data_IF_402667226092
#
_entry.id   IF_402667226092
#
_cell.length_a   1.000
_cell.length_b   1.000
_cell.length_c   1.000
_cell.angle_alpha   90.00
_cell.angle_beta   90.00
_cell.angle_gamma   90.00
#
_symmetry.space_group_name_H-M   'P 1'
#
loop_
_entity.id
_entity.type
_entity.pdbx_description
1 polymer ?
#
# COMPACT_ATOMS: atom_id res chain seq x y z
N UNK A 1 -12.75 -37.54 -20.29
CA UNK A 1 -12.52 -36.87 -21.66
C UNK A 1 -14.01 -35.90 -21.60
N UNK A 2 -13.44 -34.36 -20.65
CA UNK A 2 -13.96 -32.99 -20.88
C UNK A 2 -12.83 -32.37 -20.86
N UNK A 3 -12.33 -31.91 -21.86
CA UNK A 3 -11.21 -30.58 -22.25
C UNK A 3 -11.97 -29.41 -21.43
N UNK A 4 -10.80 -29.26 -20.41
CA UNK A 4 -10.30 -27.60 -19.95
C UNK A 4 -10.20 -26.56 -21.19
N UNK A 5 -10.97 -25.88 -20.78
CA UNK A 5 -10.88 -25.16 -22.04
C UNK A 5 -9.60 -23.73 -20.91
N UNK A 6 -8.67 -24.11 -21.20
CA UNK A 6 -7.86 -22.93 -21.02
C UNK A 6 -7.75 -22.12 -21.79
N UNK A 7 -8.52 -21.11 -21.78
CA UNK A 7 -8.45 -19.92 -21.95
C UNK A 7 -7.03 -19.02 -21.70
N UNK A 8 -5.91 -19.47 -22.18
CA UNK A 8 -4.78 -18.39 -22.41
C UNK A 8 -5.54 -17.07 -23.01
N UNK A 9 -5.55 -16.17 -22.30
CA UNK A 9 -6.29 -15.17 -22.21
C UNK A 9 -4.64 -14.24 -22.38
N UNK A 10 -4.33 -13.49 -23.51
CA UNK A 10 -3.27 -13.18 -23.64
C UNK A 10 -2.83 -11.94 -23.01
N UNK A 11 -1.63 -11.46 -22.31
CA UNK A 11 -0.83 -10.91 -21.15
C UNK A 11 -0.78 -9.41 -21.40
N UNK A 12 -1.60 -8.83 -22.25
CA UNK A 12 -1.48 -7.75 -22.51
C UNK A 12 -2.26 -6.57 -22.00
N UNK A 13 -3.46 -6.90 -21.42
CA UNK A 13 -4.60 -5.78 -20.44
C UNK A 13 -4.94 -6.38 -19.48
N UNK A 14 -3.82 -7.05 -18.46
CA UNK A 14 -4.24 -6.74 -16.78
C UNK A 14 -4.25 -5.71 -16.44
N UNK A 15 -4.99 -4.90 -15.78
CA UNK A 15 -4.55 -3.83 -14.99
C UNK A 15 -5.34 -4.13 -13.54
N UNK A 16 -4.71 -4.11 -12.49
CA UNK A 16 -5.93 -4.28 -10.99
C UNK A 16 -6.52 -3.29 -11.28
N UNK A 17 -7.15 -3.05 -10.19
CA UNK A 17 -8.62 -1.85 -9.63
C UNK A 17 -7.46 -0.77 -9.03
N UNK A 18 -6.70 -1.01 -8.42
CA UNK A 18 -5.66 0.45 -8.01
C UNK A 18 -5.23 0.93 -9.81
N UNK A 19 -4.51 0.01 -10.93
CA UNK A 19 -3.33 0.80 -11.58
C UNK A 19 -5.01 1.36 -12.50
N UNK A 20 -5.97 0.91 -12.78
CA UNK A 20 -6.87 1.03 -13.29
C UNK A 20 -7.70 2.99 -12.94
N UNK A 21 -7.60 2.86 -11.96
CA UNK A 21 -8.19 4.03 -10.70
C UNK A 21 -6.88 4.95 -10.72
N UNK A 22 -5.41 4.79 -11.39
CA UNK A 22 -4.56 5.70 -11.08
C UNK A 22 -4.16 6.17 -12.34
N UNK A 23 -4.62 5.18 -13.20
CA UNK A 23 -5.01 5.53 -14.95
C UNK A 23 -6.04 6.38 -15.32
N UNK A 24 -7.08 6.34 -14.42
CA UNK A 24 -8.09 7.58 -14.38
C UNK A 24 -7.44 8.67 -13.88
N UNK A 25 -7.05 8.95 -13.24
CA UNK A 25 -6.74 9.84 -12.23
C UNK A 25 -5.40 10.61 -13.30
N UNK A 26 -4.60 9.92 -13.79
CA UNK A 26 -3.76 10.58 -14.60
C UNK A 26 -4.42 11.28 -15.97
N UNK A 27 -5.28 10.63 -16.65
CA UNK A 27 -5.78 10.84 -17.67
C UNK A 27 -6.74 12.49 -17.32
N UNK A 28 -6.90 12.33 -15.91
CA UNK A 28 -7.95 13.27 -15.50
C UNK A 28 -6.95 14.89 -15.09
N UNK A 29 -5.75 14.37 -15.11
CA UNK A 29 -4.82 15.95 -14.69
C UNK A 29 -3.86 16.09 -16.23
N UNK A 30 -3.77 15.21 -16.90
CA UNK A 30 -2.81 15.41 -18.01
C UNK A 30 -1.94 14.48 -18.28
N UNK A 31 -0.94 14.19 -19.03
CA UNK A 31 0.33 13.71 -19.26
C UNK A 31 1.75 15.26 -18.75
N UNK A 32 0.87 15.88 -19.71
CA UNK A 32 2.74 15.99 -19.10
C UNK A 32 2.91 17.02 -17.46
N UNK A 33 1.11 17.32 -16.99
CA UNK A 33 1.35 17.44 -15.69
C UNK A 33 1.65 16.08 -14.97
N UNK A 34 1.07 14.94 -15.35
CA UNK A 34 2.02 13.88 -14.50
C UNK A 34 3.38 13.92 -14.83
N UNK A 35 3.95 13.95 -15.94
CA UNK A 35 5.46 13.89 -15.73
C UNK A 35 6.21 14.95 -15.08
N UNK A 36 5.53 16.23 -15.07
CA UNK A 36 6.01 17.15 -14.14
C UNK A 36 6.04 16.85 -12.77
N UNK A 37 4.84 15.99 -12.35
CA UNK A 37 5.09 15.36 -10.67
C UNK A 37 5.78 14.63 -10.20
N UNK A 38 5.84 13.24 -11.31
CA UNK A 38 6.95 12.63 -11.11
C UNK A 38 8.37 13.01 -11.25
N UNK A 39 8.86 13.67 -12.21
CA UNK A 39 10.14 14.70 -12.42
C UNK A 39 10.43 15.58 -10.93
N UNK A 40 9.70 16.29 -10.28
CA UNK A 40 9.66 16.87 -9.30
C UNK A 40 9.66 15.79 -7.59
N UNK A 41 9.13 15.01 -7.89
CA UNK A 41 8.99 13.45 -6.97
C UNK A 41 8.16 14.25 -6.11
N UNK A 42 6.95 14.66 -6.24
CA UNK A 42 5.73 15.76 -5.75
C UNK A 42 5.12 14.77 -4.78
N UNK A 43 4.56 13.55 -5.32
CA UNK A 43 4.28 12.24 -4.43
C UNK A 43 4.60 11.87 -3.47
N UNK A 44 5.69 12.03 -3.62
CA UNK A 44 6.97 11.55 -2.54
C UNK A 44 7.17 12.73 -1.46
N UNK A 45 7.04 13.87 -1.35
CA UNK A 45 6.81 14.83 -0.46
C UNK A 45 6.58 14.76 0.69
N UNK A 46 4.92 14.53 0.54
CA UNK A 46 4.15 14.41 2.05
C UNK A 46 4.83 13.18 3.00
N UNK A 47 5.12 12.32 2.32
CA UNK A 47 5.78 11.11 3.57
C UNK A 47 6.56 11.60 3.75
N UNK A 48 7.48 12.15 3.13
CA UNK A 48 9.27 12.52 3.06
C UNK A 48 8.74 13.79 4.53
N UNK A 49 8.01 14.63 4.73
CA UNK A 49 7.69 15.47 5.26
C UNK A 49 7.49 14.73 6.88
N UNK A 50 6.13 13.96 6.82
CA UNK A 50 5.77 13.20 7.78
C UNK A 50 6.96 12.60 8.64
N UNK A 51 7.77 11.70 7.88
CA UNK A 51 8.72 10.75 8.88
C UNK A 51 10.19 11.73 8.89
N UNK A 52 10.23 12.50 7.80
CA UNK A 52 11.49 13.09 8.46
C UNK A 52 11.92 14.66 9.05
N UNK A 53 10.55 15.23 8.88
CA UNK A 53 10.63 16.87 9.36
C UNK A 53 9.79 17.18 10.30
N UNK A 54 8.34 16.26 10.10
CA UNK A 54 7.73 16.45 11.28
C UNK A 54 7.91 15.95 12.65
N UNK A 55 7.69 16.86 13.88
CA UNK A 55 7.67 15.82 15.12
C UNK A 55 6.57 15.29 15.43
N UNK A 56 5.75 15.10 14.86
CA UNK A 56 4.36 14.23 15.00
C UNK A 56 4.06 13.28 15.92
N UNK A 57 3.98 13.60 17.22
CA UNK A 57 3.56 12.39 17.96
C UNK A 57 2.52 11.73 17.76
N UNK A 58 1.53 11.38 16.62
CA UNK A 58 0.34 10.46 15.90
C UNK A 58 -0.97 10.96 16.71
N UNK A 59 -0.83 11.71 17.94
CA UNK A 59 -1.75 12.22 18.55
C UNK A 59 -3.07 13.00 17.94
N UNK A 60 -2.48 14.13 16.90
CA UNK A 60 -3.22 15.61 16.57
C UNK A 60 -3.40 14.78 15.26
N UNK A 61 -3.30 13.89 14.81
CA UNK A 61 -3.08 13.46 13.22
C UNK A 61 -5.17 13.19 13.08
N UNK A 62 -5.22 13.42 11.23
CA UNK A 62 -6.45 12.99 10.65
C UNK A 62 -6.26 11.95 9.85
N UNK A 63 -7.34 11.72 9.47
CA UNK A 63 -7.69 10.37 8.16
C UNK A 63 -8.38 10.79 6.82
N UNK A 64 -8.60 10.86 5.92
CA UNK A 64 -9.27 11.15 4.77
C UNK A 64 -9.56 12.67 4.84
N UNK A 65 -9.39 13.43 3.53
CA UNK A 65 -9.16 14.58 3.30
C UNK A 65 -9.80 15.61 4.07
N UNK A 66 -11.25 15.50 5.26
CA UNK A 66 -11.55 15.90 6.23
C UNK A 66 -11.73 15.74 7.89
N UNK A 67 -11.05 14.20 7.88
CA UNK A 67 -10.70 13.84 9.08
C UNK A 67 -12.04 12.79 9.33
N UNK A 68 -12.57 12.83 8.31
CA UNK A 68 -13.84 11.77 8.49
C UNK A 68 -13.43 10.20 9.24
N UNK A 69 -12.38 9.61 8.58
CA UNK A 69 -11.80 8.38 8.96
C UNK A 69 -10.97 8.22 10.60
N UNK A 70 -10.94 9.45 11.06
CA UNK A 70 -10.12 9.52 11.86
C UNK A 70 -10.30 8.53 13.31
N UNK A 71 -11.35 8.65 13.24
CA UNK A 71 -12.07 7.92 14.69
C UNK A 71 -11.65 6.45 14.24
N UNK A 72 -12.06 5.81 13.03
CA UNK A 72 -12.03 4.41 12.63
C UNK A 72 -10.52 3.85 12.42
N UNK A 73 -9.60 4.96 11.94
CA UNK A 73 -8.48 4.62 12.46
C UNK A 73 -7.55 4.72 13.40
N UNK A 74 -7.41 5.79 14.34
CA UNK A 74 -7.48 5.55 15.84
C UNK A 74 -7.68 4.31 16.65
N UNK A 75 -8.86 4.30 16.06
CA UNK A 75 -9.69 3.11 17.27
C UNK A 75 -8.87 1.61 16.46
N UNK A 76 -8.74 1.85 15.07
CA UNK A 76 -7.95 0.43 14.60
C UNK A 76 -7.00 0.46 14.99
N UNK A 77 -5.78 1.59 15.49
CA UNK A 77 -4.32 1.56 16.02
C UNK A 77 -4.22 0.82 16.90
N UNK A 78 -4.91 1.16 18.32
CA UNK A 78 -4.95 0.90 19.15
C UNK A 78 -5.19 -0.84 19.72
N UNK A 79 -6.43 -0.42 18.76
CA UNK A 79 -7.18 -2.21 19.05
C UNK A 79 -5.70 -3.05 18.26
N UNK A 80 -5.01 -3.03 17.00
CA UNK A 80 -3.63 -3.54 16.87
C UNK A 80 -2.85 -3.77 17.40
N UNK A 81 -2.39 -2.51 17.97
CA UNK A 81 -0.93 -2.34 19.12
C UNK A 81 -1.80 -3.74 20.33
N UNK A 82 -2.73 -3.72 21.09
CA UNK A 82 -3.19 -4.20 22.08
C UNK A 82 -3.14 -6.00 21.71
N UNK A 83 -3.62 -6.24 20.28
CA UNK A 83 -4.07 -7.73 19.68
C UNK A 83 -2.81 -8.27 19.65
N UNK A 84 -1.54 -7.26 18.98
CA UNK A 84 -0.44 -8.29 18.44
C UNK A 84 0.79 -7.99 19.98
N UNK A 85 0.31 -7.09 21.00
CA UNK A 85 1.14 -7.41 22.29
C UNK A 85 0.61 -8.78 23.12
N UNK A 86 -1.00 -9.13 23.00
CA UNK A 86 -1.78 -10.15 23.35
C UNK A 86 -0.89 -11.18 22.81
N UNK A 87 -0.74 -11.57 21.57
CA UNK A 87 0.23 -12.17 20.97
C UNK A 87 1.37 -12.75 20.88
N UNK A 88 2.19 -11.48 21.32
CA UNK A 88 3.23 -11.65 22.30
C UNK A 88 3.81 -12.23 23.37
N UNK A 89 2.59 -11.80 23.89
CA UNK A 89 2.68 -12.24 25.51
C UNK A 89 2.28 -14.20 25.38
N UNK A 90 1.34 -14.61 24.19
CA UNK A 90 1.01 -16.02 24.40
C UNK A 90 1.89 -16.82 23.91
N UNK A 91 3.29 -16.16 23.20
CA UNK A 91 4.19 -17.50 23.20
C UNK A 91 5.22 -16.92 23.46
N UNK A 92 5.96 -17.29 24.64
CA UNK A 92 7.31 -17.18 25.13
C UNK A 92 8.62 -17.17 24.31
N UNK A 93 8.82 -15.59 24.13
CA UNK A 93 9.63 -15.72 22.67
C UNK A 93 11.53 -14.76 23.50
N UNK A 94 12.22 -15.50 24.09
CA UNK A 94 13.28 -15.46 23.93
C UNK A 94 14.10 -14.50 23.12
N UNK A 95 13.62 -14.24 22.24
CA UNK A 95 14.30 -13.16 21.34
C UNK A 95 14.92 -11.83 22.27
N UNK A 96 16.29 -12.02 22.61
CA UNK A 96 17.46 -11.38 22.62
C UNK A 96 16.41 -10.23 24.54
N UNK A 97 17.40 -10.56 25.20
CA UNK A 97 17.32 -9.10 26.42
C UNK A 97 18.14 -7.74 26.20
N UNK A 98 18.24 -7.53 24.95
CA UNK A 98 18.91 -6.25 24.30
C UNK A 98 18.00 -5.75 23.14
N UNK A 99 16.71 -4.83 23.37
CA UNK A 99 16.04 -3.88 22.48
C UNK A 99 15.08 -4.15 21.48
N UNK A 100 14.18 -5.35 21.64
CA UNK A 100 13.44 -5.81 20.48
C UNK A 100 11.96 -4.63 21.27
N UNK A 101 11.62 -3.65 20.80
CA UNK A 101 10.54 -2.53 20.64
C UNK A 101 9.77 -3.49 20.41
N UNK A 102 8.97 -3.20 21.09
CA UNK A 102 7.00 -3.48 21.46
C UNK A 102 6.53 -3.16 20.11
N UNK A 103 5.56 -4.03 19.42
CA UNK A 103 5.19 -3.30 18.68
C UNK A 103 3.99 -2.25 18.55
N UNK A 104 4.23 -1.62 20.25
CA UNK A 104 3.69 -0.51 20.36
C UNK A 104 4.16 0.89 20.13
N UNK A 105 5.56 0.96 19.77
CA UNK A 105 6.41 1.63 19.55
C UNK A 105 6.12 2.57 18.11
N UNK A 106 5.32 2.15 16.81
CA UNK A 106 5.14 2.28 16.07
C UNK A 106 3.92 3.52 16.06
N UNK A 107 3.67 4.58 15.35
CA UNK A 107 2.93 5.76 15.36
C UNK A 107 1.95 5.71 14.15
N UNK A 108 0.87 6.27 14.45
CA UNK A 108 -0.36 6.60 13.40
C UNK A 108 -0.16 8.26 12.27
N UNK A 109 0.17 7.81 11.38
CA UNK A 109 0.50 9.19 10.80
C UNK A 109 -0.60 9.79 9.65
N UNK A 110 -1.26 10.59 9.39
CA UNK A 110 -2.13 10.98 8.26
C UNK A 110 -1.33 11.62 7.08
N UNK A 111 -0.97 11.74 6.04
CA UNK A 111 -0.22 12.20 4.67
C UNK A 111 -0.86 13.42 4.28
N UNK A 112 -0.88 14.53 4.16
CA UNK A 112 -1.76 15.52 3.28
C UNK A 112 -1.47 15.80 2.32
N UNK A 113 -1.52 16.22 1.17
CA UNK A 113 -1.34 17.04 -0.09
C UNK A 113 -1.47 18.46 0.67
N UNK A 114 -2.34 18.73 1.34
CA UNK A 114 -2.53 20.51 2.10
C UNK A 114 -1.21 20.30 2.86
N UNK A 115 -0.31 19.43 3.21
CA UNK A 115 0.71 19.84 4.15
C UNK A 115 1.94 20.70 3.22
N UNK A 116 2.04 20.65 1.78
CA UNK A 116 2.70 20.91 0.51
C UNK A 116 2.36 22.17 0.50
N UNK A 117 1.02 23.00 1.04
CA UNK A 117 0.80 24.27 0.76
C UNK A 117 1.63 25.15 1.52
N UNK A 118 2.08 24.80 2.53
CA UNK A 118 2.73 25.48 3.92
C UNK A 118 4.76 25.12 3.37
N UNK A 119 5.01 26.30 2.70
CA UNK A 119 6.39 26.78 2.57
C UNK A 119 7.17 26.36 4.21
N UNK A 120 7.12 26.27 5.19
CA UNK A 120 6.89 25.91 6.67
C UNK A 120 7.17 24.61 6.57
N UNK A 121 6.64 23.70 5.90
CA UNK A 121 6.86 22.18 5.64
C UNK A 121 7.47 21.64 4.61
N UNK A 122 7.14 22.60 3.24
CA UNK A 122 8.11 21.77 2.44
C UNK A 122 9.26 22.32 1.84
N UNK A 123 9.82 23.62 2.08
CA UNK A 123 10.99 24.10 2.40
C UNK A 123 12.32 23.09 2.91
N UNK A 124 11.92 22.96 4.41
CA UNK A 124 12.60 22.18 5.06
C UNK A 124 12.92 20.59 4.59
N UNK A 125 11.59 20.21 4.19
CA UNK A 125 11.50 18.74 3.36
C UNK A 125 12.16 18.87 2.11
N UNK A 126 12.39 19.61 1.23
CA UNK A 126 13.30 20.34 0.15
C UNK A 126 14.59 20.20 0.33
N UNK A 127 15.26 20.62 1.61
CA UNK A 127 16.31 21.14 2.23
C UNK A 127 16.56 19.66 2.39
N UNK A 128 16.40 18.78 3.26
CA UNK A 128 16.40 17.50 4.29
C UNK A 128 16.94 16.77 2.68
N UNK A 129 15.46 16.60 1.94
CA UNK A 129 15.86 15.73 0.73
C UNK A 129 16.97 15.68 -0.49
N UNK A 130 16.87 16.54 -0.98
CA UNK A 130 18.30 16.99 -2.04
C UNK A 130 19.19 18.00 -1.30
N UNK A 131 19.62 18.36 -0.46
CA UNK A 131 20.67 19.07 0.33
C UNK A 131 20.73 20.54 -0.13
N UNK A 132 19.69 20.50 -0.27
CA UNK A 132 19.12 22.43 -0.87
C UNK A 132 19.96 23.60 0.32
N UNK A 133 20.30 24.52 -0.19
CA UNK A 133 19.76 26.00 0.68
C UNK A 133 18.71 26.89 0.64
N UNK A 134 18.08 27.40 1.80
CA UNK A 134 17.18 27.80 2.02
C UNK A 134 16.08 28.74 0.68
N UNK A 135 17.37 29.24 -0.23
CA UNK A 135 16.60 30.07 -1.60
C UNK A 135 16.37 28.73 -2.03
N UNK A 136 17.58 28.42 -2.75
CA UNK A 136 17.01 27.20 -3.45
C UNK A 136 15.85 26.45 -3.87
N UNK A 137 15.79 25.94 -2.50
CA UNK A 137 14.42 25.27 -2.04
C UNK A 137 13.26 26.06 -1.97
N UNK A 138 13.52 27.33 -1.60
CA UNK A 138 12.24 28.59 -1.46
C UNK A 138 11.57 28.62 -2.98
N UNK A 139 12.94 28.52 -3.95
CA UNK A 139 12.34 28.51 -5.60
C UNK A 139 11.66 27.22 -6.31
N UNK A 140 12.52 25.86 -5.66
CA UNK A 140 11.90 25.13 -6.10
C UNK A 140 10.22 24.56 -5.33
N UNK A 141 10.18 24.70 -4.18
CA UNK A 141 8.76 24.82 -3.41
C UNK A 141 7.89 25.59 -4.19
N UNK A 142 8.23 26.87 -4.93
CA UNK A 142 7.02 28.04 -5.77
C UNK A 142 6.67 27.50 -6.71
N UNK A 143 8.65 26.25 -7.54
CA UNK A 143 7.31 25.65 -8.82
C UNK A 143 6.51 24.13 -8.28
N UNK A 144 6.67 23.39 -7.41
CA UNK A 144 6.49 22.56 -7.09
C UNK A 144 4.19 22.87 -6.64
N UNK A 145 4.24 23.98 -5.64
CA UNK A 145 3.31 24.25 -5.44
C UNK A 145 2.65 25.43 -6.75
N UNK A 146 3.23 25.93 -8.08
CA UNK A 146 2.46 26.09 -9.22
C UNK A 146 1.91 24.98 -9.80
N UNK A 147 2.52 23.83 -9.91
CA UNK A 147 2.43 22.60 -10.25
C UNK A 147 0.81 22.01 -10.35
N UNK A 148 1.28 21.78 -8.33
CA UNK A 148 -0.01 21.33 -7.63
C UNK A 148 -1.63 22.19 -7.71
N UNK A 149 -1.61 23.37 -7.99
CA UNK A 149 -2.45 24.71 -8.40
C UNK A 149 -2.93 24.59 -9.65
N UNK A 150 -2.44 23.60 -10.41
CA UNK A 150 -3.16 23.62 -11.72
C UNK A 150 -4.34 21.83 -11.26
N UNK A 151 -3.97 21.03 -10.58
CA UNK A 151 -4.32 19.72 -10.58
C UNK A 151 -5.72 20.14 -9.98
N UNK A 152 -6.62 19.38 -10.67
CA UNK A 152 -8.52 19.22 -9.68
C UNK A 152 -8.28 19.08 -8.47
N UNK A 153 -8.87 20.32 -7.57
CA UNK A 153 -8.81 20.17 -6.18
C UNK A 153 -7.46 20.00 -5.33
N UNK A 154 -6.52 20.54 -6.54
CA UNK A 154 -5.44 21.56 -6.08
C UNK A 154 -4.57 20.43 -5.11
N UNK A 155 -4.36 20.95 -3.80
CA UNK A 155 -3.55 19.96 -2.77
C UNK A 155 -4.18 18.75 -2.05
N UNK A 156 -5.80 18.60 -2.39
CA UNK A 156 -6.60 17.50 -2.32
C UNK A 156 -6.65 16.50 -3.20
N UNK A 157 -5.84 16.91 -4.30
CA UNK A 157 -6.00 15.59 -5.89
C UNK A 157 -5.51 14.30 -4.66
N UNK A 158 -5.93 13.58 -4.86
CA UNK A 158 -5.69 11.74 -4.73
C UNK A 158 -4.35 11.75 -5.18
N UNK A 159 -3.73 12.41 -5.99
CA UNK A 159 -2.38 11.57 -6.70
C UNK A 159 -1.68 11.97 -5.93
N UNK A 160 -1.81 12.72 -5.18
CA UNK A 160 -0.18 13.79 -4.08
C UNK A 160 -0.48 12.52 -2.67
N UNK A 161 -1.38 11.87 -2.63
CA UNK A 161 -1.27 11.05 -1.23
C UNK A 161 -1.98 9.46 -1.45
N UNK A 162 -2.23 9.39 -2.62
CA UNK A 162 -2.52 7.94 -3.03
C UNK A 162 -1.59 6.54 -2.60
N UNK A 163 -0.64 6.73 -1.26
CA UNK A 163 -0.05 5.67 -0.97
C UNK A 163 -0.14 5.17 0.43
N UNK A 164 0.20 4.05 0.93
CA UNK A 164 0.43 3.83 2.58
C UNK A 164 1.55 3.03 2.85
N UNK A 165 2.01 3.23 3.96
CA UNK A 165 3.52 2.69 4.20
C UNK A 165 3.57 2.44 5.65
N UNK A 166 4.54 1.52 6.07
CA UNK A 166 4.93 1.30 7.43
C UNK A 166 6.81 1.69 7.15
N UNK A 167 7.23 2.49 7.87
CA UNK A 167 8.60 2.78 7.95
C UNK A 167 9.37 1.99 9.24
N UNK A 168 10.38 1.33 9.56
CA UNK A 168 11.31 1.50 10.45
C UNK A 168 12.28 2.34 10.92
N UNK A 169 11.96 3.46 11.86
CA UNK A 169 13.30 4.23 11.98
C UNK A 169 14.44 3.70 12.67
N UNK A 170 15.68 4.29 12.27
CA UNK A 170 16.94 4.00 12.44
C UNK A 170 16.97 4.71 13.96
N UNK A 171 16.21 6.02 14.46
CA UNK A 171 15.56 6.37 15.66
C UNK A 171 14.30 6.01 16.09
N UNK A 172 13.94 4.79 16.00
CA UNK A 172 12.18 4.60 17.27
C UNK A 172 12.01 5.12 18.34
N UNK A 173 13.29 5.62 18.74
CA UNK A 173 12.87 6.32 20.61
C UNK A 173 12.43 7.73 19.93
N UNK A 174 12.33 8.28 18.52
CA UNK A 174 12.10 9.53 18.40
C UNK A 174 12.99 10.59 18.56
N UNK A 175 14.38 10.14 18.68
CA UNK A 175 15.27 11.24 18.25
C UNK A 175 15.42 11.63 16.39
N UNK A 176 16.19 12.61 16.52
CA UNK A 176 15.96 13.50 15.39
C UNK A 176 14.55 13.20 14.37
N UNK A 177 13.49 13.11 15.36
CA UNK A 177 12.19 13.42 15.06
C UNK A 177 11.29 12.26 14.26
N UNK A 178 12.18 10.94 13.88
CA UNK A 178 12.10 9.96 13.31
C UNK A 178 11.49 9.22 14.06
N UNK A 179 10.48 8.22 13.71
CA UNK A 179 9.62 7.36 14.29
C UNK A 179 9.25 5.99 13.58
N UNK A 180 9.17 4.97 14.16
CA UNK A 180 8.58 4.05 13.56
C UNK A 180 7.48 4.10 13.25
N UNK A 181 6.70 3.97 12.16
CA UNK A 181 5.35 4.69 11.51
C UNK A 181 4.87 3.84 10.38
N UNK A 182 3.34 4.55 10.74
CA UNK A 182 2.32 3.93 9.45
C UNK A 182 2.27 5.08 8.67
N UNK A 183 1.94 5.56 8.05
CA UNK A 183 2.04 6.94 7.02
C UNK A 183 0.90 6.33 5.99
N UNK A 184 -0.75 6.97 6.06
CA UNK A 184 -1.74 6.77 5.30
C UNK A 184 -2.16 8.17 4.51
N UNK A 185 -1.91 8.28 3.24
CA UNK A 185 -2.60 9.59 3.20
C UNK A 185 -4.02 9.38 2.31
N UNK A 186 -4.31 10.76 2.12
CA UNK A 186 -5.69 10.59 2.00
C UNK A 186 -6.24 9.88 0.57
N UNK A 187 -5.00 10.00 -0.70
CA UNK A 187 -5.80 9.00 -1.68
C UNK A 187 -6.14 7.79 -1.88
N UNK A 188 -5.50 7.39 -0.54
CA UNK A 188 -5.82 5.95 -0.29
C UNK A 188 -7.67 5.96 0.05
N UNK A 189 -7.71 6.91 0.70
CA UNK A 189 -9.12 6.84 1.14
C UNK A 189 -10.05 6.86 0.17
N UNK A 190 -9.70 8.00 -1.05
CA UNK A 190 -10.40 8.20 -1.87
C UNK A 190 -10.69 7.04 -3.06
N UNK A 191 -9.36 6.42 -3.08
CA UNK A 191 -9.26 5.23 -3.72
C UNK A 191 -10.52 3.76 -3.10
N UNK A 192 -10.36 3.48 -1.83
CA UNK A 192 -11.30 2.93 -1.10
C UNK A 192 -12.50 3.33 -1.18
N UNK A 193 -13.15 4.51 -1.12
CA UNK A 193 -14.31 5.22 -1.54
C UNK A 193 -14.85 4.91 -3.16
N UNK A 194 -13.87 5.28 -3.97
CA UNK A 194 -14.17 4.70 -5.44
C UNK A 194 -14.49 3.02 -5.60
N UNK A 195 -13.85 1.62 -4.52
CA UNK A 195 -13.99 0.84 -4.51
C UNK A 195 -15.58 0.73 -4.07
N UNK A 196 -16.14 1.58 -3.41
CA UNK A 196 -16.90 1.18 -2.04
C UNK A 196 -16.84 -0.06 -1.42
N UNK A 197 -15.47 0.70 -0.49
CA UNK A 197 -15.55 -1.04 0.37
C UNK A 197 -14.97 0.04 1.92
N UNK A 198 -15.83 -0.05 2.39
CA UNK A 198 -16.12 0.57 3.92
C UNK A 198 -15.65 -0.11 5.20
N UNK A 199 -15.31 -1.68 4.87
CA UNK A 199 -13.47 -1.96 5.63
C UNK A 199 -12.59 -2.12 5.03
N UNK A 200 -12.59 -1.06 3.75
CA UNK A 200 -11.52 -0.86 2.95
C UNK A 200 -10.09 -0.20 4.28
N UNK A 201 -10.80 0.84 5.16
CA UNK A 201 -9.28 1.53 5.63
C UNK A 201 -8.97 0.43 6.97
N UNK A 202 -9.78 -0.15 7.37
CA UNK A 202 -9.34 -1.30 8.63
C UNK A 202 -8.27 -1.62 7.60
N UNK A 203 -8.64 -2.51 6.20
CA UNK A 203 -7.76 -3.35 5.55
C UNK A 203 -6.32 -3.15 5.27
N UNK A 204 -6.29 -1.31 5.11
CA UNK A 204 -4.99 -0.81 4.57
C UNK A 204 -3.88 -0.93 5.59
N UNK A 205 -4.83 -0.05 6.76
CA UNK A 205 -4.09 -0.28 8.20
C UNK A 205 -3.50 -1.33 8.79
N UNK A 206 -4.36 -2.15 8.97
CA UNK A 206 -3.77 -3.60 9.47
C UNK A 206 -2.68 -4.56 8.26
N UNK A 207 -2.98 -4.21 7.19
CA UNK A 207 -1.97 -4.76 6.03
C UNK A 207 -0.49 -3.97 6.55
N UNK A 208 -0.17 -2.72 6.77
CA UNK A 208 0.78 -1.87 6.74
C UNK A 208 1.48 -1.84 8.25
N UNK A 209 0.50 -2.61 9.76
CA UNK A 209 0.47 -2.84 10.59
C UNK A 209 1.43 -4.20 10.60
N UNK A 210 0.99 -5.20 9.35
CA UNK A 210 1.96 -6.60 9.10
C UNK A 210 3.18 -6.62 8.79
N UNK A 211 3.62 -5.32 7.52
CA UNK A 211 5.12 -4.55 7.39
C UNK A 211 5.70 -4.15 8.36
N UNK A 212 5.09 -3.64 9.61
CA UNK A 212 5.97 -3.30 10.78
C UNK A 212 6.10 -4.80 11.51
N UNK A 213 5.00 -5.55 11.85
CA UNK A 213 5.49 -6.49 12.61
C UNK A 213 6.74 -7.37 11.66
N UNK A 214 6.49 -7.48 10.53
CA UNK A 214 8.15 -8.20 9.62
C UNK A 214 9.10 -7.35 10.02
N UNK A 215 9.44 -6.09 10.31
CA UNK A 215 10.67 -5.43 10.83
C UNK A 215 10.64 -5.61 12.40
N UNK A 216 9.77 -5.85 13.39
CA UNK A 216 10.08 -6.26 14.66
C UNK A 216 10.81 -7.88 14.51
N UNK A 217 10.01 -8.72 13.49
CA UNK A 217 10.38 -9.91 13.34
C UNK A 217 12.09 -9.74 12.42
N UNK A 218 12.53 -9.14 11.95
CA UNK A 218 13.83 -8.94 11.01
C UNK A 218 13.93 -9.46 10.07
N UNK A 219 12.62 -9.79 9.59
CA UNK A 219 12.12 -10.65 8.16
C UNK A 219 12.60 -9.47 6.91
N UNK A 220 12.41 -8.14 6.98
CA UNK A 220 13.18 -7.34 5.96
C UNK A 220 14.60 -7.09 5.90
N UNK A 221 15.45 -7.70 7.04
CA UNK A 221 16.51 -7.16 7.25
C UNK A 221 17.14 -8.80 6.63
N UNK A 222 16.84 -10.38 6.02
CA UNK A 222 17.43 -11.02 5.80
C UNK A 222 16.85 -11.58 4.40
N UNK A 223 17.16 -11.72 3.60
CA UNK A 223 17.21 -12.58 2.23
C UNK A 223 16.72 -13.90 2.81
N UNK A 224 15.99 -14.39 3.93
CA UNK A 224 16.21 -15.82 4.42
C UNK A 224 16.03 -16.80 3.58
N UNK A 225 15.15 -16.76 2.65
CA UNK A 225 15.11 -17.81 1.55
C UNK A 225 15.67 -18.01 0.68
N UNK A 226 16.59 -17.10 -0.03
CA UNK A 226 17.84 -17.54 -1.06
C UNK A 226 16.97 -16.91 -2.46
N UNK A 227 15.54 -15.91 -2.25
CA UNK A 227 14.68 -15.64 -3.33
C UNK A 227 14.79 -14.45 -3.79
N UNK A 228 14.95 -14.31 -5.40
CA UNK A 228 15.10 -13.03 -5.80
C UNK A 228 14.66 -11.56 -5.07
N UNK A 229 15.14 -10.75 -5.61
CA UNK A 229 14.24 -9.68 -4.39
C UNK A 229 12.83 -9.18 -5.47
N UNK A 230 12.55 -9.52 -6.27
CA UNK A 230 11.13 -9.99 -6.75
C UNK A 230 9.73 -10.31 -6.11
N UNK A 231 10.61 -12.05 -5.56
CA UNK A 231 10.25 -13.24 -4.98
C UNK A 231 9.63 -12.79 -3.53
N UNK A 232 10.84 -11.73 -2.78
CA UNK A 232 10.78 -11.43 -1.48
C UNK A 232 10.41 -10.53 -1.72
N UNK A 233 9.74 -9.14 -2.13
CA UNK A 233 8.77 -8.25 -1.97
C UNK A 233 7.34 -8.88 -2.40
N UNK A 234 7.11 -9.83 -2.97
CA UNK A 234 6.06 -10.68 -3.16
C UNK A 234 5.41 -11.58 -2.21
N UNK A 235 6.80 -12.35 -1.08
CA UNK A 235 6.36 -12.87 0.04
C UNK A 235 6.02 -11.58 0.86
N UNK A 236 6.52 -10.82 1.31
CA UNK A 236 6.57 -9.63 2.31
C UNK A 236 4.77 -9.46 2.27
N UNK A 237 4.70 -8.85 0.94
CA UNK A 237 2.99 -8.67 0.87
C UNK A 237 2.11 -9.46 1.26
N UNK A 238 1.80 -10.24 0.56
CA UNK A 238 1.40 -11.80 0.85
C UNK A 238 1.23 -11.97 2.44
N UNK A 239 2.52 -11.92 3.00
CA UNK A 239 2.66 -11.97 4.65
C UNK A 239 1.85 -10.88 5.33
N UNK A 240 2.03 -9.71 4.84
CA UNK A 240 1.54 -8.33 4.85
C UNK A 240 -0.06 -8.51 5.05
N UNK A 241 -0.56 -9.03 3.69
CA UNK A 241 -2.24 -9.20 3.66
C UNK A 241 -2.49 -10.60 4.48
N UNK A 242 -2.16 -11.48 5.06
CA UNK A 242 -2.14 -12.93 5.90
C UNK A 242 -2.26 -12.05 7.20
N UNK A 243 -1.74 -11.18 7.90
CA UNK A 243 -1.62 -10.63 9.14
C UNK A 243 -2.46 -9.72 9.18
N UNK A 244 -2.82 -8.90 8.55
CA UNK A 244 -3.76 -7.72 8.47
C UNK A 244 -4.80 -8.55 8.68
N UNK A 245 -5.25 -9.58 7.65
CA UNK A 245 -6.61 -10.45 7.79
C UNK A 245 -6.61 -11.51 8.88
N UNK A 246 -5.74 -11.66 9.21
CA UNK A 246 -5.77 -12.72 10.61
C UNK A 246 -6.60 -11.48 11.41
N UNK A 247 -5.70 -10.61 11.97
CA UNK A 247 -6.20 -9.47 12.90
C UNK A 247 -7.87 -9.18 12.65
N UNK A 248 -8.33 -9.06 11.60
CA UNK A 248 -9.71 -8.02 11.40
C UNK A 248 -10.17 -9.48 11.72
N UNK A 249 -10.23 -11.15 11.35
CA UNK A 249 -11.25 -12.10 11.37
C UNK A 249 -11.26 -12.44 12.89
N UNK A 250 -10.31 -12.10 13.70
CA UNK A 250 -9.92 -12.81 15.27
C UNK A 250 -10.89 -11.67 15.90
N UNK A 251 -11.74 -12.30 17.06
CA UNK A 251 -12.74 -12.13 18.06
C UNK A 251 -12.15 -11.08 18.84
N UNK A 252 -11.10 -11.12 19.58
CA UNK A 252 -10.07 -10.37 20.03
C UNK A 252 -9.33 -8.99 19.43
N UNK A 253 -9.77 -9.09 17.72
CA UNK A 253 -9.00 -8.18 17.01
C UNK A 253 -10.06 -7.32 16.52
N UNK A 254 -10.26 -7.38 14.92
CA UNK A 254 -11.49 -6.34 14.38
C UNK A 254 -12.34 -7.26 14.37
N UNK A 255 -12.91 -8.70 14.46
CA UNK A 255 -13.76 -9.50 14.85
C UNK A 255 -14.94 -8.97 13.36
N UNK A 256 -14.40 -9.09 12.51
CA UNK A 256 -15.41 -9.00 11.19
C UNK A 256 -16.12 -10.42 11.12
N UNK A 257 -17.48 -9.84 10.67
CA UNK A 257 -18.01 -11.19 10.01
C UNK A 257 -17.74 -11.30 8.41
N UNK A 258 -18.23 -12.23 7.87
CA UNK A 258 -18.00 -13.03 6.55
C UNK A 258 -17.77 -11.85 5.64
N UNK A 259 -19.15 -10.98 5.70
CA UNK A 259 -19.49 -10.05 4.62
C UNK A 259 -18.43 -8.34 4.49
N UNK A 260 -18.11 -8.57 6.09
CA UNK A 260 -16.97 -7.74 5.97
C UNK A 260 -15.74 -8.29 5.59
N UNK A 261 -15.68 -9.24 5.81
CA UNK A 261 -14.09 -9.95 5.28
C UNK A 261 -13.92 -9.93 3.88
N UNK A 262 -15.08 -10.19 3.48
CA UNK A 262 -15.05 -9.91 1.45
C UNK A 262 -14.91 -8.84 1.20
N UNK A 263 -14.96 -8.06 1.75
CA UNK A 263 -14.54 -6.25 1.56
C UNK A 263 -12.80 -6.49 1.68
N UNK A 264 -12.65 -7.15 2.75
CA UNK A 264 -11.16 -7.14 3.08
C UNK A 264 -10.48 -7.43 1.81
N UNK A 265 -10.87 -9.37 1.48
CA UNK A 265 -10.07 -9.91 0.53
C UNK A 265 -10.51 -9.23 -1.06
N UNK A 266 -11.86 -8.30 -1.35
CA UNK A 266 -11.44 -7.62 -2.44
C UNK A 266 -10.78 -6.04 -2.22
N UNK A 267 -10.19 -5.49 -0.86
CA UNK A 267 -9.41 -4.82 -1.19
C UNK A 267 -7.84 -5.23 -1.14
N UNK A 268 -7.50 -6.57 -1.12
CA UNK A 268 -6.22 -7.54 -1.18
C UNK A 268 -6.37 -7.34 -2.42
N UNK A 269 -7.17 -8.01 -3.19
CA UNK A 269 -7.35 -8.23 -4.69
C UNK A 269 -6.91 -6.90 -5.69
N UNK A 270 -7.48 -5.60 -5.00
CA UNK A 270 -7.48 -4.51 -5.67
C UNK A 270 -6.19 -4.34 -5.90
N UNK A 271 -4.99 -4.46 -4.83
CA UNK A 271 -3.67 -4.02 -4.67
C UNK A 271 -3.05 -5.09 -5.33
N UNK A 272 -3.24 -5.89 -5.77
CA UNK A 272 -2.59 -6.95 -6.63
C UNK A 272 -1.72 -6.06 -8.21
N UNK A 273 -0.70 -6.81 -8.33
CA UNK A 273 0.06 -6.40 -9.64
C UNK A 273 -0.29 -7.14 -10.79
N UNK A 274 -0.72 -7.06 -11.94
CA UNK A 274 -0.67 -7.78 -12.89
C UNK A 274 0.60 -8.24 -14.00
N UNK A 275 1.90 -7.52 -13.78
CA UNK A 275 3.01 -8.02 -14.14
C UNK A 275 4.24 -8.97 -13.44
N UNK A 276 3.96 -10.02 -13.56
CA UNK A 276 4.83 -11.14 -12.81
C UNK A 276 6.22 -11.04 -12.57
N UNK A 277 7.21 -10.26 -13.55
CA UNK A 277 8.16 -9.94 -13.83
C UNK A 277 8.95 -8.86 -13.48
N UNK A 278 8.42 -7.91 -12.72
CA UNK A 278 9.00 -6.40 -12.35
C UNK A 278 9.57 -7.06 -10.66
N UNK A 279 10.38 -6.23 -10.86
CA UNK A 279 10.99 -6.21 -8.96
C UNK A 279 10.63 -5.89 -7.99
N UNK A 280 9.65 -5.53 -8.41
CA UNK A 280 8.75 -4.79 -7.30
C UNK A 280 7.20 -5.60 -7.17
N UNK A 281 6.95 -6.61 -7.90
CA UNK A 281 6.26 -6.86 -7.88
C UNK A 281 5.33 -8.33 -6.58
N UNK A 282 4.12 -7.22 -6.16
CA UNK A 282 3.46 -7.44 -4.99
C UNK A 282 2.66 -8.62 -4.47
N UNK A 283 2.91 -9.64 -5.09
CA UNK A 283 2.08 -10.63 -6.09
C UNK A 283 0.80 -9.98 -6.59
N UNK A 284 -0.07 -10.99 -7.66
CA UNK A 284 -0.92 -10.93 -8.78
C UNK A 284 -2.07 -10.54 -7.56
N UNK A 285 -3.71 -10.37 -7.88
CA UNK A 285 -4.86 -9.88 -7.35
C UNK A 285 -5.27 -11.02 -6.59
N UNK A 286 -5.22 -12.35 -7.50
CA UNK A 286 -5.79 -13.66 -6.73
C UNK A 286 -4.79 -13.92 -6.01
N UNK A 287 -3.23 -14.11 -5.89
CA UNK A 287 -2.59 -14.17 -4.91
C UNK A 287 -2.40 -13.98 -3.18
N UNK A 288 -3.01 -12.08 -3.53
CA UNK A 288 -3.57 -11.11 -2.77
C UNK A 288 -4.36 -11.90 -1.75
N UNK A 289 -5.50 -11.94 -2.32
CA UNK A 289 -6.80 -12.02 -1.99
C UNK A 289 -6.49 -13.59 -1.23
N UNK A 290 -6.06 -14.56 -2.01
CA UNK A 290 -5.96 -15.76 -1.44
C UNK A 290 -4.82 -15.99 0.00
N UNK A 291 -3.96 -14.76 0.23
CA UNK A 291 -3.16 -14.68 1.25
C UNK A 291 -3.97 -13.98 2.28
N UNK A 292 -4.69 -12.84 1.97
CA UNK A 292 -5.79 -12.57 3.18
C UNK A 292 -6.64 -13.58 3.27
N UNK A 293 -7.62 -14.36 2.56
CA UNK A 293 -8.47 -15.39 3.05
C UNK A 293 -7.41 -16.59 3.92
N UNK A 294 -6.12 -17.21 3.57
CA UNK A 294 -5.99 -17.83 4.83
C UNK A 294 -5.33 -17.53 5.48
N UNK A 295 -5.51 -15.83 5.98
CA UNK A 295 -4.99 -15.50 6.89
C UNK A 295 -6.75 -15.32 7.87
N UNK A 296 -7.85 -14.81 7.54
CA UNK A 296 -8.63 -15.05 8.06
C UNK A 296 -9.07 -16.61 8.41
N UNK A 297 -8.98 -17.11 7.55
CA UNK A 297 -9.38 -18.82 8.03
C UNK A 297 -8.76 -19.09 9.07
N UNK A 298 -7.63 -18.61 9.25
CA UNK A 298 -6.39 -19.14 10.70
C UNK A 298 -7.33 -18.49 12.00
N UNK A 299 -7.60 -16.72 11.62
CA UNK A 299 -8.15 -16.53 12.84
C UNK A 299 -9.49 -16.98 13.41
N UNK A 300 -10.36 -17.70 12.26
CA UNK A 300 -11.73 -18.77 12.72
C UNK A 300 -11.29 -20.11 13.05
N UNK A 301 -10.06 -20.50 12.53
CA UNK A 301 -9.44 -21.61 13.13
C UNK A 301 -9.25 -21.93 14.40
N UNK A 302 -8.20 -20.88 15.08
CA UNK A 302 -7.42 -20.49 15.88
C UNK A 302 -8.13 -19.19 17.03
N UNK A 303 -8.96 -19.01 16.68
CA UNK A 303 -9.54 -18.10 17.52
C UNK A 303 -9.99 -17.90 18.65
N UNK A 304 -9.47 -19.17 19.70
CA UNK A 304 -9.73 -19.03 21.58
C UNK A 304 -8.00 -18.36 21.50
N UNK A 305 -7.29 -18.06 21.19
CA UNK A 305 -5.90 -17.45 21.48
C UNK A 305 -5.80 -16.60 20.62
N UNK A 306 -4.82 -15.83 20.34
CA UNK A 306 -3.97 -14.94 19.61
C UNK A 306 -2.78 -15.61 19.31
N UNK A 307 -2.30 -15.93 18.04
CA UNK A 307 -1.40 -16.49 17.60
C UNK A 307 -0.18 -16.08 18.03
N UNK A 308 1.27 -16.20 18.13
CA UNK A 308 2.20 -15.24 18.39
C UNK A 308 2.48 -15.04 16.82
N UNK A 309 3.30 -13.49 16.22
CA UNK A 309 3.60 -13.24 15.21
C UNK A 309 4.65 -14.33 14.35
N UNK A 310 5.30 -14.75 15.15
CA UNK A 310 6.72 -15.81 14.56
C UNK A 310 5.51 -16.85 14.23
N UNK A 311 4.66 -17.25 15.11
CA UNK A 311 4.14 -18.60 14.48
C UNK A 311 3.30 -18.08 13.22
N UNK A 312 2.42 -17.50 13.14
CA UNK A 312 1.93 -17.42 12.35
C UNK A 312 2.93 -16.85 10.65
N UNK A 313 3.79 -16.20 10.70
CA UNK A 313 5.30 -16.67 9.68
C UNK A 313 5.59 -17.61 9.14
N UNK A 314 5.41 -18.76 10.56
CA UNK A 314 6.47 -19.85 10.16
C UNK A 314 4.91 -20.83 9.02
N UNK A 315 3.95 -20.12 9.61
CA UNK A 315 2.55 -21.03 8.72
C UNK A 315 2.35 -20.67 7.76
N UNK A 316 2.69 -19.13 7.26
CA UNK A 316 2.69 -18.91 5.75
C UNK A 316 3.72 -19.27 4.99
N UNK A 317 5.10 -19.02 5.80
CA UNK A 317 5.73 -19.54 4.38
C UNK A 317 5.92 -21.10 4.27
N UNK A 318 5.21 -21.90 5.05
CA UNK A 318 4.75 -23.14 4.70
C UNK A 318 3.97 -23.57 3.87
N UNK A 319 2.84 -22.47 3.27
CA UNK A 319 1.80 -21.96 2.75
C UNK A 319 2.06 -21.37 1.82
N UNK A 320 3.16 -20.39 1.38
CA UNK A 320 3.66 -19.29 0.96
C UNK A 320 3.81 -20.20 -1.37
N UNK A 321 4.09 -21.36 -1.24
CA UNK A 321 4.56 -22.47 -2.68
C UNK A 321 3.01 -22.37 -3.11
N UNK A 322 2.25 -22.33 -2.24
CA UNK A 322 0.46 -23.13 -2.55
C UNK A 322 -0.54 -21.58 -2.70
N UNK A 323 -0.19 -20.83 -2.25
CA UNK A 323 -0.55 -19.42 -2.54
C UNK A 323 0.08 -18.94 -4.43
N UNK A 324 1.19 -18.93 -3.95
CA UNK A 324 1.00 -18.63 -5.54
C UNK A 324 1.03 -19.63 -6.63
N UNK A 325 1.06 -20.92 -6.54
CA UNK A 325 0.71 -21.29 -7.74
C UNK A 325 -0.95 -21.38 -7.62
N UNK A 326 -1.67 -20.75 -6.85
CA UNK A 326 -3.13 -20.87 -6.67
C UNK A 326 -3.52 -21.85 -6.74
N UNK A 327 -2.87 -22.89 -5.88
CA UNK A 327 -3.78 -24.52 -5.68
C UNK A 327 -4.18 -24.46 -4.17
N UNK A 328 -3.71 -23.78 -3.39
CA UNK A 328 -4.26 -23.38 -1.78
C UNK A 328 -6.02 -24.06 -1.82
N UNK A 329 -6.47 -24.40 -1.05
CA UNK A 329 -7.93 -24.08 -1.03
C UNK A 329 -8.82 -22.99 -0.59
N UNK A 330 -7.89 -21.82 -0.41
CA UNK A 330 -8.40 -20.84 0.44
C UNK A 330 -8.53 -19.73 -0.63
N UNK A 331 -8.16 -20.30 -1.89
CA UNK A 331 -7.35 -19.70 -3.21
C UNK A 331 -8.68 -19.64 -4.15
N UNK A 332 -9.36 -21.30 -3.63
CA UNK A 332 -10.56 -21.87 -4.54
C UNK A 332 -11.62 -20.71 -4.23
N UNK A 333 -12.31 -20.29 -3.31
CA UNK A 333 -13.60 -19.17 -3.03
C UNK A 333 -13.63 -18.39 -2.97
N UNK A 334 -14.00 -17.41 -4.10
CA UNK A 334 -14.12 -16.12 -4.24
C UNK A 334 -14.58 -15.35 -5.12
N UNK A 335 -14.31 -16.51 -6.76
CA UNK A 335 -14.76 -15.70 -7.76
C UNK A 335 -15.83 -16.96 -8.38
N UNK A 336 -16.43 -18.15 -8.29
CA UNK A 336 -17.40 -18.52 -8.89
C UNK A 336 -18.85 -18.30 -9.16
N UNK A 337 -19.13 -17.53 -7.74
CA UNK A 337 -20.44 -17.37 -7.20
C UNK A 337 -21.03 -15.47 -7.01
N UNK A 338 -19.68 -14.67 -7.25
CA UNK A 338 -19.87 -13.23 -7.27
C UNK A 338 -19.73 -12.93 -8.56
N UNK A 339 -21.08 -12.32 -9.33
CA UNK A 339 -21.45 -11.79 -10.23
C UNK A 339 -19.91 -10.84 -10.42
N UNK A 340 -19.40 -11.53 -11.85
CA UNK A 340 -18.35 -10.57 -12.86
C UNK A 340 -19.11 -8.80 -12.58
N UNK A 341 -18.71 -8.48 -11.27
CA UNK A 341 -19.41 -6.97 -11.50
C UNK A 341 -19.13 -6.29 -12.47
N UNK A 342 -20.09 -6.00 -13.78
CA UNK A 342 -19.32 -5.14 -14.97
C UNK A 342 -19.44 -4.16 -14.77
N UNK A 343 -19.03 -3.49 -13.41
CA UNK A 343 -18.27 -2.14 -13.05
C UNK A 343 -16.71 -2.23 -13.38
N UNK A 344 -16.34 -2.98 -13.39
CA UNK A 344 -14.93 -3.85 -13.61
C UNK A 344 -14.15 -4.19 -15.45
N UNK A 345 -15.07 -4.67 -15.60
CA UNK A 345 -15.13 -4.64 -17.20
C UNK A 345 -16.11 -3.72 -18.01
N UNK A 346 -15.94 -2.34 -18.41
CA UNK A 346 -16.42 -2.18 -19.75
C UNK A 346 -16.08 -3.21 -21.16
N UNK A 347 -16.83 -4.11 -21.54
CA UNK A 347 -16.67 -4.40 -22.69
C UNK A 347 -16.56 -3.18 -23.92
N UNK A 348 -15.30 -3.01 -24.50
CA UNK A 348 -15.44 -2.59 -25.87
C UNK A 348 -15.88 -3.60 -26.58
N UNK A 349 -17.56 -3.43 -26.89
CA UNK A 349 -18.27 -4.02 -28.07
C UNK A 349 -19.01 -3.01 -28.78
N UNK A 350 -18.43 -2.46 -29.56
CA UNK A 350 -18.42 -2.15 -31.10
C UNK A 350 -20.17 -1.32 -31.09
N UNK A 351 -19.79 -0.09 -31.05
CA UNK A 351 -20.84 1.07 -31.67
C UNK A 351 -20.26 1.55 -33.24
N UNK A 352 -20.11 0.77 -34.21
CA UNK A 352 -19.37 1.09 -35.54
C UNK A 352 -20.07 2.74 -36.01
N UNK A 353 -19.13 3.35 -36.16
CA UNK A 353 -19.45 4.28 -37.03
C UNK A 353 -18.31 4.73 -37.62
N UNK A 354 -17.92 4.61 -38.54
CA UNK A 354 -16.82 4.98 -39.19
C UNK A 354 -16.11 6.15 -39.14
N UNK A 355 -14.84 6.82 -38.90
CA UNK A 355 -14.03 7.48 -38.79
C UNK A 355 -12.90 6.70 -39.66
N UNK A 356 -12.41 7.37 -40.65
CA UNK A 356 -11.48 6.58 -41.60
C UNK A 356 -10.14 7.15 -40.77
N UNK A 357 -9.05 6.62 -40.99
CA UNK A 357 -7.36 7.06 -41.07
C UNK A 357 -6.95 7.68 -40.10
N UNK A 358 -5.76 6.90 -39.43
CA UNK A 358 -4.23 7.00 -40.22
C UNK A 358 -3.63 5.99 -39.59
N UNK A 359 -3.10 4.99 -39.99
CA UNK A 359 -1.78 4.18 -39.21
C UNK A 359 -0.95 5.07 -38.82
N UNK A 360 -0.67 5.02 -37.69
CA UNK A 360 1.04 5.29 -36.89
C UNK A 360 0.95 4.50 -35.54
N UNK A 361 2.03 3.39 -34.92
CA UNK A 361 2.27 2.53 -34.53
C UNK A 361 2.45 3.27 -33.37
N UNK A 362 1.29 3.34 -32.31
CA UNK A 362 1.07 3.60 -30.84
C UNK A 362 1.26 2.38 -30.08
N UNK A 363 2.49 2.22 -29.34
CA UNK A 363 2.64 1.00 -28.38
C UNK A 363 1.86 1.92 -27.20
N UNK A 364 1.17 1.20 -26.84
CA UNK A 364 0.39 1.63 -25.63
C UNK A 364 1.52 2.80 -24.25
N UNK A 365 1.34 3.85 -24.13
CA UNK A 365 1.92 4.39 -24.02
C UNK A 365 2.42 4.47 -22.31
N UNK A 366 1.11 4.07 -21.41
CA UNK A 366 1.56 3.48 -19.74
C UNK A 366 2.63 2.17 -19.82
N UNK A 367 2.69 1.61 -21.00
CA UNK A 367 3.86 0.18 -20.42
C UNK A 367 5.47 0.79 -20.09
N UNK A 368 5.53 1.99 -20.65
CA UNK A 368 7.19 2.11 -21.18
C UNK A 368 7.38 3.68 -20.20
N UNK A 369 6.28 4.05 -19.17
CA UNK A 369 6.84 5.43 -19.15
C UNK A 369 6.24 5.77 -17.47
N UNK A 370 4.96 5.02 -16.90
CA UNK A 370 4.87 4.76 -15.69
C UNK A 370 6.11 4.66 -14.97
N UNK A 371 6.84 5.44 -14.29
CA UNK A 371 7.47 4.93 -12.88
C UNK A 371 6.78 4.61 -12.36
N UNK A 372 7.02 2.94 -11.52
CA UNK A 372 5.94 2.54 -10.45
C UNK A 372 5.53 3.07 -9.68
N UNK A 373 4.40 3.96 -9.47
CA UNK A 373 3.59 4.17 -8.12
C UNK A 373 4.31 3.21 -6.95
N UNK A 374 4.26 2.27 -7.41
CA UNK A 374 5.40 0.89 -7.05
C UNK A 374 5.69 0.84 -6.39
N UNK A 375 7.08 2.19 -6.34
CA UNK A 375 8.96 2.17 -6.53
C UNK A 375 8.96 2.99 -5.11
N UNK A 376 7.75 3.21 -4.25
CA UNK A 376 7.67 3.97 -2.76
C UNK A 376 7.96 3.24 -1.58
N UNK A 377 7.89 1.71 -2.01
CA UNK A 377 7.62 1.16 -0.17
C UNK A 377 8.93 0.81 -0.16
N UNK A 378 10.37 0.80 -0.89
CA UNK A 378 11.41 0.49 -1.05
C UNK A 378 12.84 1.20 -0.64
N UNK A 379 12.20 2.27 -0.64
CA UNK A 379 13.40 3.41 -1.05
C UNK A 379 14.53 3.79 0.03
N UNK A 380 15.84 2.59 -0.06
CA UNK A 380 17.10 3.10 0.34
C UNK A 380 17.31 3.88 -0.62
N UNK A 381 16.96 5.44 0.36
CA UNK A 381 16.50 6.92 -0.67
C UNK A 381 17.95 6.97 -1.12
N UNK A 382 18.24 6.70 -2.60
CA UNK A 382 19.39 6.85 -3.30
C UNK A 382 19.96 8.45 -3.32
N UNK A 383 20.90 9.23 -3.10
CA UNK A 383 21.22 10.55 -3.37
C UNK A 383 20.72 11.00 -4.94
N UNK A 384 19.32 11.11 -5.03
CA UNK A 384 18.67 12.14 -5.87
C UNK A 384 19.35 13.03 -6.39
N UNK A 385 19.88 12.95 -7.62
CA UNK A 385 20.29 14.42 -8.33
C UNK A 385 19.29 15.14 -8.10
N UNK A 386 19.84 16.62 -7.79
CA UNK A 386 18.75 17.98 -7.73
C UNK A 386 18.46 18.26 -9.20
N UNK A 387 17.27 18.43 -8.94
CA UNK A 387 16.67 18.40 -11.16
C UNK A 387 17.49 19.54 -11.50
N UNK A 388 18.15 19.87 -12.52
CA UNK A 388 18.28 20.73 -12.83
C UNK A 388 17.41 22.47 -12.72
N UNK A 389 18.16 23.16 -12.80
CA UNK A 389 17.37 24.60 -12.42
C UNK A 389 16.07 25.02 -13.49
#
# INVERSE_FOLDING_TARGET
LRQQHRRTQSNSNCLSPLQRWFVSLIESIGLDTWEELNYYNVTSLTYLYKHHVSSSSGQHEYFGIYGEDSKQMKSNHESLKLFWTLGNNNGMSTVGENNAESPTNVVLLGMHGNDLSAKGKLVPTLQQLYGLDAPTALTLADKIQSIIEKLPDAYNNPVLTANALAIQSPHSDGSNSERDSIIIGDGVFAFLKWLQLDNGPDYIHSHEFGHHLQYDLGIMKKNGMGLSQAEETRRLELMSDMFGSYYLAHKSGGGLDTKQLDEVHRAAFSMGDCKSSIATHHGSPRQRECASNYGANLAIKFGGKVLPPVKLKNMFDAKLSEILALTADECRGGLDDIVFDNTFYVQENSGNSAISSSSSGGGNWWESKLLPVEDVQDLNIPTMGVPPP
#
